data_IF_670753488437
#
_entry.id   IF_670753488437
#
_cell.length_a   1.000
_cell.length_b   1.000
_cell.length_c   1.000
_cell.angle_alpha   90.00
_cell.angle_beta   90.00
_cell.angle_gamma   90.00
#
_symmetry.space_group_name_H-M   'P 1'
#
loop_
_entity.id
_entity.type
_entity.pdbx_description
1 polymer ?
#
# COMPACT_ATOMS: atom_id res chain seq x y z
N UNK A 1 1.39 4.76 -16.81
CA UNK A 1 2.25 4.01 -17.49
C UNK A 1 3.32 3.95 -17.22
N UNK A 2 3.54 2.58 -17.03
CA UNK A 2 4.96 2.56 -16.31
C UNK A 2 6.24 1.85 -17.30
N UNK A 3 7.05 2.33 -17.06
CA UNK A 3 8.32 2.01 -18.11
C UNK A 3 9.43 1.74 -17.10
N UNK A 4 9.64 0.65 -17.56
CA UNK A 4 11.14 -0.62 -17.11
C UNK A 4 12.08 0.00 -17.40
N UNK A 5 13.49 0.26 -16.25
CA UNK A 5 14.65 0.77 -16.12
C UNK A 5 15.61 -0.73 -16.87
N UNK A 6 16.37 -0.01 -18.28
CA UNK A 6 16.95 -1.30 -18.64
C UNK A 6 18.27 -1.59 -17.83
N UNK A 7 18.55 -0.57 -17.61
CA UNK A 7 19.91 -0.45 -16.98
C UNK A 7 19.87 0.60 -16.63
N UNK A 8 22.06 1.36 -15.91
CA UNK A 8 22.23 2.10 -15.26
C UNK A 8 23.51 2.47 -16.16
N UNK A 9 23.61 3.60 -16.90
CA UNK A 9 24.64 3.87 -17.33
C UNK A 9 25.36 5.19 -17.34
N UNK A 10 26.45 5.69 -16.99
CA UNK A 10 27.25 6.82 -16.35
C UNK A 10 26.08 7.61 -15.04
N UNK A 11 25.64 6.32 -14.19
CA UNK A 11 24.44 7.22 -12.95
C UNK A 11 23.31 7.28 -13.11
N UNK A 12 23.29 6.94 -14.69
CA UNK A 12 21.80 7.69 -15.32
C UNK A 12 20.76 6.41 -15.50
N UNK A 13 19.50 6.14 -15.10
CA UNK A 13 18.43 5.00 -15.49
C UNK A 13 18.01 5.61 -17.26
N UNK A 14 18.53 4.54 -17.86
CA UNK A 14 18.43 3.84 -19.45
C UNK A 14 16.91 3.14 -19.21
N UNK A 15 16.36 3.87 -20.30
CA UNK A 15 14.96 3.22 -20.76
C UNK A 15 15.01 2.22 -22.12
N UNK A 16 13.62 1.34 -22.64
CA UNK A 16 13.58 0.69 -23.77
C UNK A 16 13.46 2.09 -24.52
N UNK A 17 12.27 3.44 -24.06
CA UNK A 17 12.24 4.58 -24.80
C UNK A 17 13.10 5.59 -24.20
N UNK A 18 13.44 6.34 -25.24
CA UNK A 18 13.72 7.83 -25.03
C UNK A 18 13.07 8.77 -24.22
N UNK A 19 13.58 9.14 -22.96
CA UNK A 19 13.03 10.04 -22.26
C UNK A 19 12.19 10.95 -22.37
N UNK A 20 12.43 11.46 -23.80
CA UNK A 20 11.67 12.67 -24.31
C UNK A 20 10.68 12.02 -25.20
N UNK A 21 10.18 10.54 -25.43
CA UNK A 21 9.03 9.85 -25.73
C UNK A 21 7.89 9.51 -24.41
N UNK A 22 9.02 9.37 -23.23
CA UNK A 22 8.06 9.09 -21.98
C UNK A 22 7.74 10.26 -21.45
N UNK A 23 8.07 11.17 -21.63
CA UNK A 23 7.51 12.64 -20.92
C UNK A 23 6.39 13.13 -21.75
N UNK A 24 6.51 13.01 -23.28
CA UNK A 24 5.44 13.57 -24.37
C UNK A 24 3.94 12.85 -23.80
N UNK A 25 4.04 11.68 -23.30
CA UNK A 25 3.25 10.67 -23.27
C UNK A 25 2.29 10.94 -21.84
N UNK A 26 3.03 11.92 -20.99
CA UNK A 26 2.11 12.53 -19.68
C UNK A 26 1.33 13.52 -19.74
N UNK A 27 0.42 12.92 -19.58
CA UNK A 27 -0.96 14.32 -19.41
C UNK A 27 -0.27 15.77 -18.32
N UNK A 28 -0.55 16.89 -18.88
CA UNK A 28 -0.92 18.06 -17.89
C UNK A 28 -1.24 17.70 -16.51
N UNK A 29 -0.26 17.58 -15.47
CA UNK A 29 -0.64 17.78 -14.10
C UNK A 29 -0.18 16.34 -13.53
N UNK A 30 0.61 15.35 -14.56
CA UNK A 30 1.18 14.21 -13.94
C UNK A 30 2.19 14.55 -13.32
N UNK A 31 2.92 13.84 -12.16
CA UNK A 31 4.06 13.83 -11.46
C UNK A 31 5.06 12.45 -11.73
N UNK A 32 5.88 12.62 -12.27
CA UNK A 32 6.99 11.61 -12.62
C UNK A 32 7.70 11.32 -11.37
N UNK A 33 7.32 9.63 -11.02
CA UNK A 33 8.09 9.56 -9.39
C UNK A 33 9.43 8.04 -9.86
N UNK A 34 10.49 8.42 -10.01
CA UNK A 34 11.38 7.45 -9.53
C UNK A 34 11.25 6.76 -8.59
N UNK A 35 11.22 5.15 -8.50
CA UNK A 35 11.15 4.52 -7.34
C UNK A 35 12.59 3.76 -7.07
N UNK A 36 13.90 3.81 -5.87
CA UNK A 36 13.76 2.36 -5.64
C UNK A 36 13.70 1.24 -5.84
N UNK A 37 14.14 0.53 -6.22
CA UNK A 37 13.24 -0.68 -6.16
C UNK A 37 12.60 -1.30 -4.91
N UNK A 38 13.39 -1.24 -3.45
CA UNK A 38 12.67 -1.41 -2.41
C UNK A 38 11.09 -0.47 -2.48
N UNK A 39 11.44 0.73 -2.84
CA UNK A 39 9.82 1.45 -2.62
C UNK A 39 9.18 1.04 -4.02
N UNK A 40 9.44 0.47 -4.87
CA UNK A 40 8.75 0.20 -5.88
C UNK A 40 8.14 -1.27 -4.84
N UNK A 41 8.44 -2.37 -4.61
CA UNK A 41 7.91 -3.49 -4.15
C UNK A 41 7.23 -2.96 -2.59
N UNK A 42 7.72 -2.31 -1.97
CA UNK A 42 6.66 -1.36 -0.99
C UNK A 42 5.39 -1.02 -1.91
N UNK A 43 5.32 0.06 -3.07
CA UNK A 43 5.01 0.39 -3.59
C UNK A 43 3.33 -0.42 -4.11
N UNK A 44 3.81 -1.64 -4.60
CA UNK A 44 2.94 -2.70 -5.07
C UNK A 44 2.62 -3.56 -3.92
N UNK A 45 2.92 -3.53 -3.21
CA UNK A 45 2.84 -4.45 -1.65
C UNK A 45 1.44 -3.21 -1.18
N UNK A 46 1.63 -1.97 -1.18
CA UNK A 46 0.28 -0.86 -0.73
C UNK A 46 -0.88 -0.80 -1.75
N UNK A 47 -0.70 -1.23 -3.08
CA UNK A 47 -1.31 -1.27 -3.81
C UNK A 47 -2.14 -2.20 -3.84
N UNK A 48 -1.53 -3.49 -4.01
CA UNK A 48 -2.17 -5.01 -3.63
C UNK A 48 -2.86 -4.53 -2.24
N UNK A 49 -2.68 -4.42 -0.98
CA UNK A 49 -4.04 -4.13 -0.08
C UNK A 49 -4.78 -3.15 -0.04
N UNK A 50 -4.67 -2.00 -1.06
CA UNK A 50 -5.88 -1.05 -1.09
C UNK A 50 -6.87 -1.57 -2.55
N UNK A 51 -6.21 -1.74 -3.46
CA UNK A 51 -6.90 -1.76 -4.68
C UNK A 51 -6.94 -3.06 -4.98
N UNK A 52 -6.74 -4.36 -3.96
CA UNK A 52 -7.49 -5.76 -4.09
C UNK A 52 -7.66 -6.32 -2.83
N UNK A 53 -7.30 -6.31 -1.89
CA UNK A 53 -7.19 -6.81 -0.58
C UNK A 53 -8.78 -5.99 -0.46
N UNK A 54 -8.73 -4.71 0.38
CA UNK A 54 -9.56 -4.19 0.98
C UNK A 54 -11.02 -3.98 0.02
N UNK A 55 -10.70 -4.09 -1.03
CA UNK A 55 -12.00 -3.92 -2.11
C UNK A 55 -12.44 -5.02 -2.56
N UNK A 56 -11.94 -6.53 -1.86
CA UNK A 56 -12.81 -7.95 -2.02
C UNK A 56 -13.28 -8.35 -1.18
N UNK A 57 -12.60 -7.81 -0.04
CA UNK A 57 -13.50 -7.62 1.59
C UNK A 57 -14.63 -7.08 1.41
N UNK A 58 -14.70 -6.07 1.05
CA UNK A 58 -15.95 -5.32 1.32
C UNK A 58 -16.84 -5.97 0.22
N UNK A 59 -16.63 -6.45 -1.11
CA UNK A 59 -17.50 -6.63 -1.93
C UNK A 59 -18.10 -8.26 -1.55
N UNK A 60 -17.58 -9.03 -1.01
CA UNK A 60 -18.05 -10.17 -0.24
C UNK A 60 -18.26 -10.00 1.36
N UNK A 61 -18.79 -8.64 1.30
CA UNK A 61 -19.22 -8.65 2.83
C UNK A 61 -20.93 -8.91 2.87
N UNK A 62 -20.94 -9.60 3.96
CA UNK A 62 -23.24 -9.95 3.31
C UNK A 62 -23.35 -8.34 4.03
N UNK A 63 -22.61 -7.60 5.24
CA UNK A 63 -23.10 -6.59 5.82
C UNK A 63 -23.34 -5.37 4.92
N UNK A 64 -22.23 -5.74 3.54
CA UNK A 64 -21.86 -4.13 2.51
C UNK A 64 -21.29 -3.17 3.24
N UNK A 65 -19.97 -3.80 4.36
CA UNK A 65 -19.38 -2.51 4.79
C UNK A 65 -18.59 -2.41 3.75
N UNK A 66 -17.62 -0.76 4.14
CA UNK A 66 -17.03 -0.21 3.20
C UNK A 66 -15.39 -1.01 2.92
N UNK A 67 -14.61 -0.20 1.85
CA UNK A 67 -13.19 -0.84 2.00
C UNK A 67 -12.75 0.09 3.44
N UNK A 68 -13.35 1.47 4.09
CA UNK A 68 -12.62 2.01 4.94
C UNK A 68 -12.22 1.16 6.54
N UNK A 69 -14.03 0.45 6.17
CA UNK A 69 -14.38 -0.34 7.44
C UNK A 69 -13.28 -1.10 7.88
N UNK A 70 -13.17 -2.02 6.46
CA UNK A 70 -12.35 -3.16 6.45
C UNK A 70 -10.95 -2.90 6.48
N UNK A 71 -10.87 -1.68 6.42
CA UNK A 71 -9.05 -1.39 6.33
C UNK A 71 -8.74 -1.15 8.02
N UNK A 72 -9.56 -0.52 8.93
CA UNK A 72 -9.89 -0.59 10.06
C UNK A 72 -9.63 -2.06 10.74
N UNK A 73 -10.69 -2.99 10.27
CA UNK A 73 -11.01 -4.46 11.12
C UNK A 73 -9.99 -5.27 10.62
N UNK A 74 -9.21 -5.16 9.21
CA UNK A 74 -7.87 -6.01 8.94
C UNK A 74 -7.01 -5.52 9.72
N UNK A 75 -6.67 -4.53 9.98
CA UNK A 75 -5.69 -3.85 11.12
C UNK A 75 -5.49 -4.52 12.25
N UNK A 76 -6.69 -4.30 12.69
CA UNK A 76 -7.22 -4.86 14.20
C UNK A 76 -7.02 -6.54 14.59
N UNK A 77 -7.63 -7.37 12.93
CA UNK A 77 -7.75 -8.47 13.13
C UNK A 77 -6.23 -9.14 12.40
N UNK A 78 -5.44 -8.28 11.72
CA UNK A 78 -4.39 -8.96 11.72
C UNK A 78 -2.87 -8.76 11.86
N UNK A 79 -3.26 -8.08 13.12
CA UNK A 79 -2.24 -7.44 14.02
C UNK A 79 -1.18 -6.23 13.67
N UNK A 80 -1.90 -5.51 13.11
CA UNK A 80 -1.53 -4.08 12.05
C UNK A 80 -0.92 -3.22 13.32
N UNK A 81 -1.06 -3.37 14.79
CA UNK A 81 -0.09 -2.89 15.60
C UNK A 81 1.22 -3.39 15.60
N UNK A 82 1.95 -4.86 15.30
CA UNK A 82 3.09 -5.35 15.18
C UNK A 82 3.71 -4.64 14.25
N UNK A 83 3.47 -4.79 12.96
CA UNK A 83 3.26 -4.18 11.52
C UNK A 83 3.39 -2.82 11.44
N UNK A 84 2.44 -2.01 11.43
CA UNK A 84 1.65 -0.68 10.37
C UNK A 84 2.85 0.11 11.61
N UNK A 85 2.84 1.43 10.76
CA UNK A 85 3.69 2.70 11.47
C UNK A 85 2.17 3.37 12.25
N UNK A 86 2.13 3.56 13.49
CA UNK A 86 1.43 4.50 14.59
C UNK A 86 1.77 6.23 14.13
N UNK A 87 0.57 6.87 13.40
CA UNK A 87 0.87 8.13 13.34
C UNK A 87 -0.38 8.53 13.93
N UNK A 88 -0.54 9.51 14.93
CA UNK A 88 -0.66 10.36 15.73
C UNK A 88 -0.98 11.99 15.52
N UNK A 89 -2.88 12.09 15.18
CA UNK A 89 -2.97 13.54 14.95
C UNK A 89 -3.40 14.40 16.07
N UNK A 90 -3.12 15.43 16.23
CA UNK A 90 -3.43 15.92 17.26
C UNK A 90 -4.76 16.99 16.52
N UNK A 91 -6.13 16.99 17.35
CA UNK A 91 -7.19 18.00 17.37
C UNK A 91 -7.33 18.58 18.09
N UNK A 92 -7.38 19.75 17.92
CA UNK A 92 -8.10 21.21 19.24
C UNK A 92 -9.47 20.85 18.76
N UNK A 93 -10.27 21.19 19.64
CA UNK A 93 -11.87 21.38 20.00
C UNK A 93 -12.55 22.75 19.89
N UNK A 94 -13.05 23.11 19.80
CA UNK A 94 -13.87 24.60 20.21
C UNK A 94 -13.87 25.06 21.64
N UNK A 95 -13.23 24.87 22.39
CA UNK A 95 -13.09 24.88 24.19
C UNK A 95 -11.52 24.89 23.89
N UNK A 96 -10.69 24.65 23.34
CA UNK A 96 -9.30 24.70 23.03
C UNK A 96 -8.62 23.93 23.90
N UNK A 97 -9.41 22.31 24.12
CA UNK A 97 -8.61 20.98 24.46
C UNK A 97 -8.48 20.49 23.27
N UNK A 98 -6.87 19.82 23.57
CA UNK A 98 -6.11 19.04 22.50
C UNK A 98 -6.29 17.11 22.31
N UNK A 99 -6.32 16.62 21.45
CA UNK A 99 -7.15 15.38 21.17
C UNK A 99 -6.65 14.47 20.27
N UNK A 100 -5.52 13.74 21.34
CA UNK A 100 -4.83 12.53 19.83
C UNK A 100 -5.36 11.44 19.31
N UNK A 101 -5.35 11.36 18.14
CA UNK A 101 -6.18 10.62 17.32
C UNK A 101 -4.62 9.69 16.57
N UNK A 102 -5.01 8.56 17.48
CA UNK A 102 -3.93 6.96 16.77
C UNK A 102 -4.44 6.29 15.27
N UNK A 103 -4.00 6.61 14.09
CA UNK A 103 -4.12 6.00 12.65
C UNK A 103 -3.22 5.21 12.50
N UNK A 104 -2.96 3.84 11.93
CA UNK A 104 -2.11 2.81 11.29
C UNK A 104 -2.03 2.93 10.34
N UNK A 105 -0.45 3.48 9.55
CA UNK A 105 -0.66 3.99 8.12
C UNK A 105 0.66 2.46 7.74
N UNK A 106 -0.16 2.59 6.47
CA UNK A 106 1.23 1.27 5.37
C UNK A 106 2.00 2.21 4.62
N UNK A 107 1.85 3.93 5.16
CA UNK A 107 2.69 4.65 4.75
C UNK A 107 4.32 4.79 4.87
N UNK A 108 5.40 4.72 4.12
CA UNK A 108 6.58 4.61 4.90
C UNK A 108 6.39 3.35 5.56
N UNK A 109 6.12 2.26 5.61
CA UNK A 109 6.27 1.08 6.34
C UNK A 109 7.48 0.34 4.81
N UNK A 110 8.41 -0.45 5.59
CA UNK A 110 9.39 -0.93 4.65
C UNK A 110 8.95 -2.34 4.66
N UNK A 111 9.60 -2.81 3.38
CA UNK A 111 9.09 -3.65 3.05
C UNK A 111 8.43 -5.11 3.76
N UNK A 112 9.69 -5.62 4.69
CA UNK A 112 9.88 -6.38 5.88
C UNK A 112 8.29 -6.32 6.78
N UNK A 113 8.29 -5.14 7.29
CA UNK A 113 7.61 -4.86 7.45
C UNK A 113 5.57 -5.08 6.60
N UNK A 114 5.89 -4.75 5.83
CA UNK A 114 4.25 -4.94 5.04
C UNK A 114 4.15 -6.57 4.42
N UNK A 115 5.42 -7.06 4.20
CA UNK A 115 5.38 -8.16 4.02
C UNK A 115 4.65 -9.02 4.80
N UNK A 116 4.86 -9.06 6.11
CA UNK A 116 5.22 -10.05 7.43
C UNK A 116 3.25 -9.26 7.87
N UNK A 117 2.56 -8.53 7.56
CA UNK A 117 1.68 -7.71 7.59
C UNK A 117 0.91 -8.49 6.23
N UNK A 118 0.89 -8.22 5.77
CA UNK A 118 0.41 -9.26 4.44
C UNK A 118 0.14 -10.75 4.68
N UNK A 119 1.16 -11.30 5.18
CA UNK A 119 1.39 -12.96 5.09
C UNK A 119 0.77 -13.00 6.50
N UNK A 120 0.08 -11.89 7.86
CA UNK A 120 -1.28 -12.28 8.59
C UNK A 120 -2.21 -12.04 7.87
N UNK A 121 -2.21 -11.30 6.84
CA UNK A 121 -4.07 -11.04 6.24
C UNK A 121 -4.44 -12.63 5.96
N UNK A 122 -3.09 -13.05 5.14
CA UNK A 122 -3.59 -14.41 4.23
C UNK A 122 -3.81 -15.31 5.32
N UNK A 123 -3.24 -15.41 6.29
CA UNK A 123 -3.36 -16.41 7.39
C UNK A 123 -4.75 -16.17 7.53
N UNK A 124 -4.71 -15.55 8.48
CA UNK A 124 -6.08 -14.80 8.44
C UNK A 124 -7.56 -14.93 7.55
N UNK A 125 -7.41 -14.98 6.43
CA UNK A 125 -8.25 -14.94 5.77
C UNK A 125 -8.83 -16.52 5.28
N UNK A 126 -7.74 -17.16 5.65
CA UNK A 126 -7.65 -18.75 5.68
C UNK A 126 -8.52 -18.91 6.87
N UNK A 127 -8.16 -18.85 7.56
CA UNK A 127 -8.62 -18.52 8.63
C UNK A 127 -10.01 -18.60 9.64
N UNK A 128 -10.97 -17.39 8.87
CA UNK A 128 -11.70 -16.83 8.53
C UNK A 128 -12.83 -16.88 7.62
N UNK A 129 -12.16 -17.92 6.12
CA UNK A 129 -12.89 -17.75 5.10
C UNK A 129 -13.22 -17.18 4.35
N UNK A 130 -12.21 -16.13 4.13
CA UNK A 130 -12.23 -15.12 3.16
C UNK A 130 -11.99 -14.87 1.75
N UNK A 131 -11.31 -15.78 1.73
CA UNK A 131 -11.02 -15.94 0.21
C UNK A 131 -10.54 -15.54 -0.69
N UNK A 132 -9.67 -14.43 0.30
CA UNK A 132 -8.53 -13.82 -0.25
C UNK A 132 -7.06 -14.15 -1.15
N UNK A 133 -6.95 -14.11 -2.21
CA UNK A 133 -6.00 -14.54 -2.50
C UNK A 133 -4.43 -13.54 -2.43
N UNK A 134 -3.39 -14.37 -2.23
CA UNK A 134 -1.71 -13.74 -2.22
C UNK A 134 -1.47 -12.99 -3.23
N UNK A 135 -0.43 -11.83 -2.87
CA UNK A 135 -0.05 -10.90 -3.95
C UNK A 135 0.91 -11.60 -4.71
N UNK A 136 1.28 -11.57 -5.90
CA UNK A 136 2.29 -12.23 -6.88
C UNK A 136 3.92 -12.29 -5.83
N UNK A 137 4.37 -13.97 -6.40
CA UNK A 137 5.40 -14.19 -5.00
C UNK A 137 7.04 -12.99 -5.21
N UNK A 138 6.89 -12.28 -6.34
CA UNK A 138 7.93 -11.40 -6.65
C UNK A 138 7.73 -9.92 -5.50
N UNK A 139 5.93 -10.01 -4.95
CA UNK A 139 6.08 -9.25 -3.40
C UNK A 139 6.38 -9.71 -2.58
N UNK A 140 6.72 -10.68 -2.35
CA UNK A 140 6.61 -11.97 -1.15
C UNK A 140 7.85 -12.41 -0.58
N UNK A 141 8.92 -11.99 -1.82
CA UNK A 141 10.80 -12.54 -1.94
C UNK A 141 11.09 -11.18 -1.88
#
# INVERSE_FOLDING_TARGET
>A
MIYQVKGIIDGQPTFEKPINEILAGLEMGGGLKILSPLEYITDRQRRWYKGVCLPFLAKHDENQETPEWWDTEVKKKCGGLAYLKKEIFFLEDNAGNKYGIGRLTTKNVGKRNMTAFINEIIAKSIQFGWGLTAPDEDLRS
#
